data_IF_780957166268
#
_entry.id   IF_780957166268
#
_cell.length_a   1.000
_cell.length_b   1.000
_cell.length_c   1.000
_cell.angle_alpha   90.00
_cell.angle_beta   90.00
_cell.angle_gamma   90.00
#
_symmetry.space_group_name_H-M   'P 1'
#
loop_
_entity.id
_entity.type
_entity.pdbx_description
1 polymer ?
#
# COMPACT_ATOMS: atom_id res chain seq x y z
N UNK A 1 -21.41 -2.15 -8.84
CA UNK A 1 -21.02 -1.24 -7.39
C UNK A 1 -21.14 -1.78 -6.18
N UNK A 2 -20.38 -2.43 -5.27
CA UNK A 2 -20.53 -2.54 -4.20
C UNK A 2 -20.13 -1.81 -3.06
N UNK A 3 -20.86 -1.68 -2.02
CA UNK A 3 -20.64 -0.98 -0.85
C UNK A 3 -20.53 -1.59 0.44
N UNK A 4 -19.13 -1.76 0.60
CA UNK A 4 -18.16 -2.70 1.68
C UNK A 4 -16.96 -2.22 2.87
N UNK A 5 -17.15 -2.02 3.60
CA UNK A 5 -16.25 -1.84 4.88
C UNK A 5 -14.95 -2.95 4.08
N UNK A 6 -13.95 -2.73 3.76
CA UNK A 6 -12.78 -3.51 3.41
C UNK A 6 -11.86 -3.17 4.55
N UNK A 7 -11.39 -4.94 4.88
CA UNK A 7 -10.48 -5.36 5.77
C UNK A 7 -9.65 -6.80 5.19
N UNK A 8 -8.00 -6.72 5.54
CA UNK A 8 -7.46 -7.28 4.85
C UNK A 8 -7.97 -9.03 4.77
N UNK A 9 -8.98 -9.19 6.41
CA UNK A 9 -9.40 -10.98 6.35
C UNK A 9 -10.32 -10.89 4.77
N UNK A 10 -11.38 -9.94 5.18
CA UNK A 10 -12.36 -9.84 3.97
C UNK A 10 -12.25 -9.64 2.60
N UNK A 11 -11.04 -8.40 1.93
CA UNK A 11 -11.02 -8.33 0.69
C UNK A 11 -10.85 -9.62 0.29
N UNK A 12 -10.26 -10.34 0.00
CA UNK A 12 -10.52 -11.61 -0.80
C UNK A 12 -11.83 -12.03 -1.20
N UNK A 13 -12.52 -12.41 -0.18
CA UNK A 13 -13.77 -13.08 -0.39
C UNK A 13 -14.86 -12.29 -1.02
N UNK A 14 -14.81 -10.62 -0.91
CA UNK A 14 -15.18 -9.35 -1.13
C UNK A 14 -15.50 -9.54 -2.93
N UNK A 15 -13.82 -9.92 -3.35
CA UNK A 15 -13.78 -9.89 -4.92
C UNK A 15 -14.14 -11.47 -5.07
N UNK A 16 -14.15 -12.06 -5.15
CA UNK A 16 -14.92 -13.87 -5.11
C UNK A 16 -16.13 -13.88 -5.47
N UNK A 17 -16.84 -13.30 -4.51
CA UNK A 17 -18.45 -12.93 -4.69
C UNK A 17 -18.57 -12.29 -5.54
N UNK A 18 -18.12 -10.95 -5.98
CA UNK A 18 -18.42 -10.13 -6.96
C UNK A 18 -17.71 -10.84 -8.58
N UNK A 19 -17.26 -12.11 -8.91
CA UNK A 19 -16.78 -12.66 -9.64
C UNK A 19 -15.57 -12.66 -10.52
N UNK A 20 -14.74 -11.65 -9.70
CA UNK A 20 -13.74 -10.72 -10.22
C UNK A 20 -12.37 -12.03 -10.61
N UNK A 21 -11.78 -12.05 -11.66
CA UNK A 21 -11.15 -12.58 -11.95
C UNK A 21 -9.45 -12.65 -11.81
N UNK A 22 -9.05 -13.39 -11.33
CA UNK A 22 -7.84 -13.18 -11.01
C UNK A 22 -6.94 -12.42 -11.50
N UNK A 23 -6.73 -12.39 -12.83
CA UNK A 23 -6.18 -11.29 -13.89
C UNK A 23 -6.66 -9.90 -14.71
N UNK A 24 -6.46 -9.07 -12.90
CA UNK A 24 -7.18 -8.10 -12.98
C UNK A 24 -5.96 -6.94 -13.44
N UNK A 25 -6.59 -6.39 -13.92
CA UNK A 25 -5.47 -5.60 -15.07
C UNK A 25 -5.27 -4.06 -14.09
N UNK A 26 -5.78 -3.34 -13.45
CA UNK A 26 -5.98 -1.96 -12.70
C UNK A 26 -6.70 -2.78 -11.32
N UNK A 27 -6.00 -2.00 -10.05
CA UNK A 27 -6.60 -1.87 -8.30
C UNK A 27 -6.49 -0.40 -8.51
N UNK A 28 -6.97 0.00 -7.38
CA UNK A 28 -6.82 1.24 -6.58
C UNK A 28 -6.87 0.62 -5.35
N UNK A 29 -5.67 1.04 -4.34
CA UNK A 29 -6.24 0.75 -2.86
C UNK A 29 -6.14 2.31 -2.08
N UNK A 30 -7.35 2.91 -1.76
CA UNK A 30 -7.44 4.13 -0.75
C UNK A 30 -8.71 3.79 0.17
N UNK A 31 -7.84 3.51 0.87
CA UNK A 31 -8.81 3.19 2.16
C UNK A 31 -8.84 3.71 3.80
N UNK A 32 -8.44 4.58 3.90
CA UNK A 32 -8.28 5.13 5.26
C UNK A 32 -7.45 4.79 6.17
N UNK A 33 -6.33 3.81 6.08
CA UNK A 33 -5.51 3.76 6.88
C UNK A 33 -4.78 1.87 6.57
N UNK A 34 -5.68 1.36 6.16
CA UNK A 34 -6.00 -0.90 6.00
C UNK A 34 -5.12 -0.47 4.80
N UNK A 35 -4.77 0.44 3.82
CA UNK A 35 -4.19 0.08 2.59
C UNK A 35 -2.85 -0.63 2.62
N UNK A 36 -1.96 -0.68 3.79
CA UNK A 36 -0.68 -1.46 3.82
C UNK A 36 -1.28 -2.96 4.10
N UNK A 37 -1.85 -3.19 4.91
CA UNK A 37 -2.57 -4.39 5.07
C UNK A 37 -3.71 -5.01 4.21
N UNK A 38 -4.45 -4.35 3.72
CA UNK A 38 -4.96 -4.75 2.74
C UNK A 38 -4.63 -5.25 1.33
N UNK A 39 -3.60 -4.56 1.15
CA UNK A 39 -2.50 -4.53 -0.33
C UNK A 39 -1.68 -6.23 0.32
N UNK A 40 -1.24 -6.26 1.22
CA UNK A 40 -0.30 -7.18 2.00
C UNK A 40 -0.96 -8.61 1.67
N UNK A 41 -2.37 -8.73 2.23
CA UNK A 41 -3.45 -9.69 2.42
C UNK A 41 -4.00 -9.93 0.98
N UNK A 42 -4.03 -9.01 0.00
CA UNK A 42 -4.73 -9.41 -1.42
C UNK A 42 -4.00 -10.33 -1.87
N UNK A 43 -4.85 -11.15 -2.13
CA UNK A 43 -4.17 -12.98 -3.48
C UNK A 43 -3.84 -12.38 -4.73
N UNK A 44 -5.30 -11.17 -5.16
CA UNK A 44 -4.83 -11.18 -6.73
C UNK A 44 -3.68 -10.10 -6.92
N UNK A 45 -3.35 -10.59 -7.79
CA UNK A 45 -2.09 -9.84 -8.64
C UNK A 45 -2.33 -9.08 -10.31
N UNK A 46 -2.64 -7.49 -9.79
CA UNK A 46 -3.12 -6.76 -11.06
C UNK A 46 -2.29 -6.81 -11.32
N UNK A 47 -2.30 -6.21 -12.91
CA UNK A 47 -0.85 -5.77 -13.82
C UNK A 47 -0.28 -4.34 -13.20
N UNK A 48 -1.28 -3.72 -12.78
CA UNK A 48 -0.68 -1.95 -12.62
C UNK A 48 -1.78 -1.97 -11.01
N UNK A 49 -1.37 -1.35 -9.74
CA UNK A 49 -1.17 -1.07 -8.45
C UNK A 49 -0.92 0.05 -8.20
N UNK A 50 -2.02 1.05 -8.13
CA UNK A 50 -1.76 2.09 -7.96
C UNK A 50 -2.69 2.30 -6.12
N UNK A 51 -1.62 2.68 -4.95
CA UNK A 51 -2.07 2.70 -3.66
C UNK A 51 -1.15 4.00 -2.72
N UNK A 52 -2.39 4.01 -1.62
CA UNK A 52 -2.08 5.34 -1.04
C UNK A 52 -0.96 4.81 -0.10
N UNK A 53 -0.34 6.20 0.12
CA UNK A 53 0.89 6.08 1.02
C UNK A 53 0.65 7.26 1.73
N UNK A 54 1.13 7.52 3.28
CA UNK A 54 1.70 8.44 3.75
C UNK A 54 2.81 9.64 3.38
N UNK A 55 2.73 10.17 2.68
CA UNK A 55 3.95 10.98 2.49
C UNK A 55 4.58 11.50 3.79
N UNK A 56 3.55 12.07 5.00
CA UNK A 56 4.11 12.92 5.94
C UNK A 56 5.57 11.97 6.35
N UNK A 57 5.29 10.70 6.73
CA UNK A 57 6.43 9.88 6.73
C UNK A 57 7.65 9.85 5.76
N UNK A 58 7.26 9.60 4.69
CA UNK A 58 8.74 9.87 3.95
C UNK A 58 9.13 7.96 4.04
N UNK A 59 10.70 8.27 4.34
CA UNK A 59 11.52 7.39 4.68
C UNK A 59 11.44 6.62 5.57
N UNK A 60 10.84 7.01 6.57
CA UNK A 60 10.37 6.12 8.06
C UNK A 60 10.05 4.82 7.74
N UNK A 61 10.50 4.09 9.24
CA UNK A 61 9.95 2.18 9.13
C UNK A 61 8.70 2.83 9.74
N UNK A 62 7.75 3.23 9.42
CA UNK A 62 6.38 3.60 9.96
C UNK A 62 5.22 3.01 9.19
N UNK A 63 4.18 2.19 9.80
CA UNK A 63 2.71 1.60 9.47
C UNK A 63 2.09 2.38 10.41
N UNK A 64 0.87 2.41 10.34
CA UNK A 64 -0.27 2.60 11.12
C UNK A 64 -0.32 1.29 11.95
N UNK A 65 -0.85 1.08 13.27
CA UNK A 65 -0.56 -0.15 13.62
C UNK A 65 -2.35 -1.08 13.36
N UNK A 66 -2.16 -2.12 13.09
CA UNK A 66 -3.55 -2.70 12.68
C UNK A 66 -4.37 -2.84 14.01
N UNK A 67 -5.38 -1.92 13.38
CA UNK A 67 -6.57 -1.69 14.21
C UNK A 67 -7.97 -1.52 13.55
N UNK A 68 -8.83 -2.92 13.16
CA UNK A 68 -10.02 -2.62 12.43
C UNK A 68 -11.25 -1.62 12.70
N UNK A 69 -11.34 -1.38 13.49
CA UNK A 69 -11.83 0.02 13.75
C UNK A 69 -11.55 1.34 14.10
N UNK A 70 -10.25 1.68 13.23
CA UNK A 70 -9.54 2.93 13.73
C UNK A 70 -10.33 3.42 12.81
N UNK A 71 -10.97 4.66 13.33
CA UNK A 71 -11.94 5.93 12.77
C UNK A 71 -10.36 7.01 11.92
N UNK A 72 -10.63 7.49 10.78
CA UNK A 72 -9.28 8.42 10.54
C UNK A 72 -9.60 9.32 11.52
N UNK A 73 -8.13 9.88 11.86
CA UNK A 73 -8.25 10.60 13.65
C UNK A 73 -7.24 11.92 12.82
N UNK A 74 -7.54 12.43 12.04
CA UNK A 74 -6.51 13.17 11.55
C UNK A 74 -6.16 13.18 10.28
N UNK A 75 -5.43 14.59 9.53
CA UNK A 75 -4.98 14.33 8.47
C UNK A 75 -3.54 13.77 8.21
N UNK A 76 -2.71 13.53 9.25
CA UNK A 76 -1.52 13.14 9.02
C UNK A 76 -1.11 11.34 9.43
N UNK A 77 -1.92 11.01 10.24
CA UNK A 77 -1.61 9.85 11.00
C UNK A 77 -2.90 8.85 9.81
N UNK A 78 -2.28 8.26 8.93
CA UNK A 78 -2.84 7.26 7.75
C UNK A 78 -1.85 6.15 7.69
N UNK A 79 -2.07 4.82 7.38
CA UNK A 79 -1.43 3.86 5.99
C UNK A 79 0.20 4.01 6.53
N UNK A 80 0.89 3.58 5.73
CA UNK A 80 2.31 3.65 5.47
C UNK A 80 2.77 4.64 5.20
N UNK A 81 4.36 4.74 5.32
CA UNK A 81 5.61 5.51 4.83
C UNK A 81 5.42 5.19 3.42
N UNK A 82 6.22 6.03 2.65
CA UNK A 82 6.35 5.66 1.10
C UNK A 82 7.54 4.23 0.78
N UNK A 83 8.43 4.31 1.75
CA UNK A 83 9.20 3.62 2.01
C UNK A 83 8.76 2.21 2.30
N UNK A 84 7.86 2.08 2.89
CA UNK A 84 7.11 0.53 3.38
C UNK A 84 6.30 0.27 2.88
N UNK A 85 5.25 0.85 1.46
CA UNK A 85 4.22 0.63 0.58
C UNK A 85 5.69 0.27 -0.35
N UNK A 86 7.11 1.16 -0.63
CA UNK A 86 7.64 0.81 -1.92
C UNK A 86 8.26 -0.82 -1.71
N UNK A 87 8.88 -0.91 -0.24
CA UNK A 87 9.66 -2.57 0.10
C UNK A 87 8.34 -3.74 -0.04
N UNK A 88 6.48 -3.52 0.33
CA UNK A 88 5.63 -4.55 0.15
C UNK A 88 5.27 -4.24 -1.18
N UNK A 89 5.28 -3.65 -2.07
CA UNK A 89 5.40 -3.75 -3.38
C UNK A 89 6.49 -4.61 -4.32
N UNK A 90 7.88 -4.43 -3.44
CA UNK A 90 9.00 -5.24 -3.92
C UNK A 90 9.03 -6.55 -3.39
N UNK A 91 8.21 -6.90 -2.38
CA UNK A 91 7.81 -8.31 -1.84
C UNK A 91 6.79 -9.19 -2.41
N UNK A 92 5.67 -8.47 -3.25
CA UNK A 92 4.65 -8.90 -3.39
C UNK A 92 4.95 -8.97 -5.47
N UNK A 93 6.31 -8.70 -6.14
CA UNK A 93 6.47 -8.92 -6.99
C UNK A 93 6.45 -8.20 -8.20
N UNK A 94 6.32 -6.67 -7.40
CA UNK A 94 6.16 -5.54 -8.13
C UNK A 94 6.65 -4.46 -8.01
N UNK A 95 7.42 -3.73 -9.36
CA UNK A 95 8.22 -2.26 -9.88
C UNK A 95 7.68 -1.46 -9.49
N UNK A 96 7.82 -0.32 -8.83
CA UNK A 96 7.68 1.02 -8.45
C UNK A 96 8.13 1.93 -9.58
N UNK A 97 7.04 2.60 -10.49
CA UNK A 97 6.97 3.45 -11.76
C UNK A 97 7.15 5.22 -11.86
N UNK A 98 5.99 5.41 -10.03
CA UNK A 98 5.78 6.72 -9.92
C UNK A 98 5.44 6.48 -9.05
N UNK A 99 5.30 8.09 -8.23
CA UNK A 99 5.04 8.51 -6.98
C UNK A 99 3.96 9.67 -7.11
N UNK A 100 2.91 10.11 -7.15
CA UNK A 100 2.37 10.91 -7.34
C UNK A 100 1.10 11.14 -5.96
N UNK A 101 2.05 12.75 -5.34
CA UNK A 101 1.14 12.99 -4.00
C UNK A 101 1.21 11.83 -3.15
N UNK A 102 -0.12 11.12 -3.11
CA UNK A 102 -0.39 10.48 -2.55
C UNK A 102 -0.70 8.79 -2.65
N UNK A 103 -0.54 9.07 -3.97
CA UNK A 103 -0.54 7.82 -4.75
C UNK A 103 1.15 6.95 -4.80
N UNK A 104 1.38 5.57 -4.80
CA UNK A 104 2.43 5.08 -5.72
C UNK A 104 1.94 3.78 -6.53
N UNK A 105 2.64 4.35 -7.74
CA UNK A 105 2.08 3.13 -9.05
C UNK A 105 3.01 2.48 -9.10
N UNK A 106 2.85 1.00 -9.19
CA UNK A 106 3.31 -0.47 -9.25
C UNK A 106 3.09 -0.41 -11.02
N UNK A 107 3.90 -1.88 -10.50
CA UNK A 107 3.92 -2.52 -12.81
C UNK A 107 4.41 -3.67 -11.92
N UNK A 108 3.25 -5.07 -12.17
CA UNK A 108 3.86 -6.65 -11.80
C UNK A 108 4.94 -6.84 -12.74
N UNK A 109 6.24 -7.77 -11.82
CA UNK A 109 7.44 -7.63 -12.67
C UNK A 109 7.54 -8.30 -13.95
N UNK A 110 6.41 -9.50 -14.26
CA UNK A 110 6.27 -10.01 -15.17
C UNK A 110 6.13 -9.15 -16.70
N UNK A 111 5.09 -8.01 -16.83
CA UNK A 111 5.14 -7.13 -17.50
C UNK A 111 6.55 -5.84 -17.85
N UNK A 112 7.64 -6.43 -17.43
CA UNK A 112 8.89 -5.23 -17.74
C UNK A 112 10.33 -6.60 -17.93
N UNK A 113 9.91 -7.47 -17.66
CA UNK A 113 10.74 -8.75 -17.96
C UNK A 113 11.70 -8.00 -19.20
N UNK A 114 10.98 -7.84 -20.31
CA UNK A 114 11.71 -7.89 -21.92
C UNK A 114 11.42 -5.96 -21.99
N UNK A 115 10.77 -5.24 -20.93
CA UNK A 115 10.98 -3.63 -21.49
C UNK A 115 11.24 -2.96 -20.32
N UNK A 116 12.59 -2.72 -20.40
CA UNK A 116 13.71 -1.83 -19.44
C UNK A 116 13.05 -0.15 -20.11
N UNK A 117 13.01 0.24 -19.16
CA UNK A 117 13.15 2.08 -19.39
C UNK A 117 11.91 2.73 -20.20
N UNK A 118 10.70 1.64 -19.90
CA UNK A 118 9.53 2.27 -20.46
C UNK A 118 9.41 3.63 -19.31
N UNK A 119 9.11 3.72 -18.57
CA UNK A 119 9.41 4.70 -17.21
C UNK A 119 10.91 5.20 -16.58
N UNK A 120 10.46 6.27 -16.73
CA UNK A 120 11.68 7.22 -16.41
C UNK A 120 11.88 6.57 -14.50
N UNK A 121 13.38 6.47 -14.75
CA UNK A 121 13.45 6.35 -13.00
C UNK A 121 12.83 4.66 -12.66
N UNK A 122 11.85 3.81 -13.60
CA UNK A 122 11.34 2.65 -13.58
C UNK A 122 12.30 1.74 -12.01
N UNK A 123 12.35 1.45 -10.83
CA UNK A 123 12.35 0.80 -10.29
C UNK A 123 13.45 1.13 -9.33
N UNK A 124 14.05 2.93 -9.53
CA UNK A 124 15.25 3.40 -8.65
C UNK A 124 14.46 4.47 -7.86
N UNK A 125 14.01 3.30 -7.12
CA UNK A 125 13.37 4.49 -5.46
C UNK A 125 13.98 5.79 -5.51
N UNK A 126 15.19 5.79 -5.52
CA UNK A 126 15.42 7.06 -4.60
C UNK A 126 15.90 7.96 -5.69
N UNK A 127 15.82 7.79 -7.24
CA UNK A 127 15.66 8.90 -8.23
C UNK A 127 14.30 9.26 -8.13
N UNK A 128 13.50 8.23 -7.75
CA UNK A 128 11.66 8.28 -8.24
C UNK A 128 11.20 9.37 -6.74
N UNK A 129 11.39 8.62 -5.54
CA UNK A 129 11.68 9.69 -4.14
C UNK A 129 12.45 10.92 -4.44
N UNK A 130 12.80 11.20 -4.76
CA UNK A 130 13.91 12.46 -4.61
C UNK A 130 13.42 13.09 -5.67
N UNK A 131 12.42 12.81 -6.89
CA UNK A 131 11.72 13.92 -7.75
C UNK A 131 10.18 13.71 -7.36
N UNK A 132 9.87 13.10 -6.66
CA UNK A 132 8.66 13.24 -5.62
C UNK A 132 8.83 14.56 -4.63
N UNK A 133 10.13 14.55 -3.95
CA UNK A 133 10.21 15.46 -2.63
C UNK A 133 10.46 16.73 -3.14
N UNK A 134 11.02 16.72 -4.65
CA UNK A 134 11.29 18.52 -5.26
C UNK A 134 10.12 19.05 -5.35
N UNK A 135 9.39 18.51 -5.71
CA UNK A 135 7.67 19.25 -5.59
C UNK A 135 6.68 19.20 -4.48
N UNK A 136 7.46 18.63 -3.46
CA UNK A 136 6.28 18.65 -2.02
C UNK A 136 6.99 19.42 -1.06
N UNK A 137 6.20 19.86 -0.09
CA UNK A 137 6.31 20.71 1.05
C UNK A 137 6.31 19.76 2.24
N UNK A 138 6.90 18.86 2.52
CA UNK A 138 6.77 18.75 4.21
C UNK A 138 5.97 19.73 5.54
N UNK A 139 5.09 19.34 5.80
CA UNK A 139 4.92 20.20 6.83
C UNK A 139 5.42 19.70 8.55
N UNK A 140 5.71 20.81 9.27
CA UNK A 140 5.93 20.34 10.26
C UNK A 140 5.38 19.02 10.98
N UNK A 141 5.59 18.21 11.77
CA UNK A 141 5.07 16.55 11.39
C UNK A 141 4.50 16.96 13.20
N UNK A 142 2.98 16.80 13.53
CA UNK A 142 2.61 16.79 14.92
C UNK A 142 3.28 15.52 15.47
N UNK A 143 3.58 15.32 16.83
CA UNK A 143 4.00 14.28 17.60
C UNK A 143 3.68 12.88 17.24
N UNK A 144 4.52 12.13 17.12
CA UNK A 144 4.40 10.97 16.30
C UNK A 144 3.58 10.02 17.24
N UNK A 145 2.39 9.84 16.62
CA UNK A 145 1.53 8.83 17.49
C UNK A 145 2.46 7.46 16.86
N UNK A 146 1.55 6.31 17.58
CA UNK A 146 2.27 5.20 18.20
C UNK A 146 2.34 4.40 16.55
N UNK A 147 3.65 4.02 16.00
CA UNK A 147 3.55 3.36 14.68
C UNK A 147 4.08 1.95 15.05
N UNK A 148 3.98 0.98 14.12
CA UNK A 148 4.89 -0.31 13.94
C UNK A 148 5.78 -0.43 13.10
N UNK A 149 6.90 -0.85 12.87
CA UNK A 149 7.77 -1.29 12.13
C UNK A 149 6.81 -2.03 10.66
N UNK A 150 7.81 -1.98 9.58
CA UNK A 150 7.21 -2.79 8.40
C UNK A 150 7.10 -4.44 8.93
N UNK A 151 7.81 -5.08 10.11
CA UNK A 151 8.07 -6.49 9.83
C UNK A 151 6.84 -6.85 11.21
N UNK A 152 6.81 -6.06 12.07
CA UNK A 152 5.86 -6.08 12.90
C UNK A 152 4.30 -5.93 12.50
N UNK A 153 4.20 -4.84 11.30
CA UNK A 153 2.94 -4.67 10.65
C UNK A 153 2.23 -6.42 10.04
N UNK A 154 4.01 -6.83 9.31
CA UNK A 154 3.65 -8.12 8.66
C UNK A 154 3.05 -9.22 9.39
N UNK A 155 3.83 -9.32 10.85
CA UNK A 155 3.47 -10.23 11.80
C UNK A 155 2.08 -10.41 12.47
N UNK A 156 2.11 -8.67 12.87
CA UNK A 156 0.69 -8.52 12.85
C UNK A 156 -0.62 -8.93 12.36
N UNK A 157 -0.60 -9.08 11.02
CA UNK A 157 -1.30 -9.47 10.00
C UNK A 157 -1.62 -10.64 9.76
N UNK A 158 -0.31 -11.56 10.06
CA UNK A 158 -0.19 -13.00 10.27
C UNK A 158 -1.15 -13.31 11.26
N UNK A 159 -1.11 -12.55 12.45
CA UNK A 159 -1.82 -13.45 13.24
C UNK A 159 -3.10 -12.98 13.19
N UNK A 160 -3.60 -11.57 12.72
CA UNK A 160 -5.08 -11.55 12.36
C UNK A 160 -5.37 -12.51 11.50
N UNK A 161 -4.93 -12.85 10.36
CA UNK A 161 -5.36 -13.77 8.88
C UNK A 161 -5.34 -15.53 9.61
N UNK A 162 -4.37 -15.69 10.77
CA UNK A 162 -4.51 -17.28 11.63
C UNK A 162 -5.49 -17.01 12.58
N UNK A 163 -6.16 -16.26 12.69
CA UNK A 163 -7.34 -16.03 13.66
C UNK A 163 -8.20 -16.31 13.17
N UNK A 164 -9.59 -16.73 13.46
CA UNK A 164 -10.98 -16.68 13.18
C UNK A 164 -11.50 -15.65 12.84
N UNK A 165 -12.48 -15.37 11.91
CA UNK A 165 -13.36 -14.57 11.41
C UNK A 165 -14.55 -14.22 12.53
N UNK A 166 -14.06 -12.88 13.65
CA UNK A 166 -15.04 -12.71 14.00
C UNK A 166 -16.38 -12.13 13.26
N UNK A 167 -17.73 -12.86 13.68
CA UNK A 167 -18.94 -12.23 12.58
C UNK A 167 -19.31 -10.96 13.19
#
# INVERSE_FOLDING_TARGET
MIHAFVTPQNINKLLEKQAVQMDVDFISIDIDSLDFYVWASLKYMPKVVCIEHNYFWGLRDAVVPLQLDLAWEGKDYYGSSTYNIYRLGQLKGYTLIYIQSTNLFFIRNDLLEDRKNIFKDQGDFTRLYRSFVKNFRFPDLSPVKQTVSFNQALSDLEKLLASPIQN
#
